data_IF_281620508150
#
_entry.id   IF_281620508150
#
_cell.length_a   1.000
_cell.length_b   1.000
_cell.length_c   1.000
_cell.angle_alpha   90.00
_cell.angle_beta   90.00
_cell.angle_gamma   90.00
#
_symmetry.space_group_name_H-M   'P 1'
#
loop_
_entity.id
_entity.type
_entity.pdbx_description
1 polymer ?
#
# COMPACT_ATOMS: atom_id res chain seq x y z
N UNK A 1 -4.36 -18.72 -0.33
CA UNK A 1 -4.16 -17.54 -0.82
C UNK A 1 -4.37 -16.81 0.80
N UNK A 2 -3.35 -15.59 0.73
CA UNK A 2 -3.45 -14.19 1.87
C UNK A 2 -3.76 -13.41 1.08
N UNK A 3 -4.45 -12.58 1.96
CA UNK A 3 -4.72 -11.14 0.92
C UNK A 3 -4.32 -10.05 2.33
N UNK A 4 -3.33 -8.63 1.77
CA UNK A 4 -2.46 -8.10 3.18
C UNK A 4 -2.90 -6.80 2.00
N UNK A 5 -2.45 -5.49 3.09
CA UNK A 5 -3.02 -4.03 2.60
C UNK A 5 -1.97 -3.11 3.47
N UNK A 6 -1.31 -1.96 3.09
CA UNK A 6 -0.38 -1.56 3.49
C UNK A 6 -1.14 -0.50 4.96
N UNK A 7 -2.34 -0.24 4.43
CA UNK A 7 -3.19 0.09 6.24
C UNK A 7 -4.01 -0.58 6.77
N UNK A 8 -4.41 -0.48 7.80
CA UNK A 8 -5.43 -1.10 8.38
C UNK A 8 -7.45 -0.90 7.63
N UNK A 9 -7.33 0.11 7.24
CA UNK A 9 -8.45 0.53 6.48
C UNK A 9 -8.47 -0.53 4.90
N UNK A 10 -7.62 -0.10 4.18
CA UNK A 10 -7.32 -1.00 2.88
C UNK A 10 -7.46 -2.33 3.70
N UNK A 11 -6.87 -2.92 3.97
CA UNK A 11 -7.13 -4.41 4.83
C UNK A 11 -8.24 -4.54 4.77
N UNK A 12 -9.18 -4.02 6.19
CA UNK A 12 -9.85 -4.24 6.20
C UNK A 12 -11.24 -4.47 5.09
N UNK A 13 -11.28 -3.43 4.20
CA UNK A 13 -12.04 -3.75 2.82
C UNK A 13 -11.87 -4.59 1.69
N UNK A 14 -10.28 -5.05 1.91
CA UNK A 14 -9.87 -6.31 1.02
C UNK A 14 -10.01 -7.73 1.63
N UNK A 15 -11.10 -7.39 3.23
CA UNK A 15 -11.30 -8.93 3.75
C UNK A 15 -9.42 -9.56 3.96
N UNK A 16 -8.38 -8.52 4.78
CA UNK A 16 -7.35 -9.01 4.10
C UNK A 16 -6.75 -8.61 6.17
N UNK A 17 -5.58 -8.24 6.03
CA UNK A 17 -4.99 -8.13 7.11
C UNK A 17 -3.59 -6.94 6.83
N UNK A 18 -2.86 -5.96 7.31
CA UNK A 18 -1.78 -5.29 7.35
C UNK A 18 -0.58 -5.88 7.21
N UNK A 19 0.34 -5.64 5.93
CA UNK A 19 1.56 -6.48 5.56
C UNK A 19 2.51 -6.42 6.59
N UNK A 20 2.86 -5.03 7.34
CA UNK A 20 3.12 -5.08 9.03
C UNK A 20 2.69 -5.99 10.04
N UNK A 21 1.51 -6.41 10.13
CA UNK A 21 1.04 -7.36 11.15
C UNK A 21 1.05 -9.12 10.67
N UNK A 22 0.63 -9.39 9.23
CA UNK A 22 1.09 -10.57 8.53
C UNK A 22 2.67 -10.77 8.88
N UNK A 23 3.30 -10.16 8.48
CA UNK A 23 4.66 -10.42 8.67
C UNK A 23 5.41 -10.34 9.72
N UNK A 24 4.96 -9.48 10.52
CA UNK A 24 5.65 -9.16 11.51
C UNK A 24 6.58 -8.67 11.53
N UNK A 25 7.02 -7.05 10.18
CA UNK A 25 7.73 -6.07 9.66
C UNK A 25 7.58 -5.01 10.50
N UNK A 26 8.85 -4.50 11.57
CA UNK A 26 8.80 -3.20 12.15
C UNK A 26 8.30 -2.02 11.24
N UNK A 27 8.18 -1.34 11.54
CA UNK A 27 7.56 0.51 10.73
C UNK A 27 8.89 1.12 10.63
N UNK A 28 10.06 0.85 10.85
CA UNK A 28 11.34 1.26 10.56
C UNK A 28 11.67 0.84 9.30
N UNK A 29 12.39 1.61 7.98
CA UNK A 29 12.76 1.32 6.90
C UNK A 29 13.96 -0.21 7.08
N UNK A 30 13.41 -1.08 5.58
CA UNK A 30 14.39 -1.95 5.62
C UNK A 30 15.53 -2.08 4.77
N UNK A 31 16.73 -2.21 5.42
CA UNK A 31 17.83 -1.75 4.46
C UNK A 31 18.56 -2.92 4.63
N UNK A 32 18.64 -3.42 2.81
CA UNK A 32 19.21 -4.40 2.40
C UNK A 32 20.74 -4.93 3.14
N UNK A 33 21.07 -5.79 3.24
CA UNK A 33 22.84 -6.51 3.84
C UNK A 33 22.88 -5.90 5.20
N UNK A 34 22.11 -4.67 5.85
CA UNK A 34 21.96 -4.52 7.38
C UNK A 34 21.52 -5.08 8.65
N UNK A 35 20.16 -5.22 7.84
CA UNK A 35 19.26 -6.40 9.10
C UNK A 35 19.22 -7.82 9.21
N UNK A 36 20.14 -7.81 8.74
CA UNK A 36 20.29 -9.33 9.04
C UNK A 36 21.91 -10.01 9.40
N UNK A 37 23.03 -9.15 8.72
CA UNK A 37 24.34 -9.35 9.09
C UNK A 37 25.37 -8.73 9.89
N UNK A 38 24.81 -8.11 10.97
CA UNK A 38 26.15 -7.02 11.92
C UNK A 38 26.43 -8.75 12.86
N UNK A 39 27.38 -9.22 12.62
CA UNK A 39 28.31 -9.70 14.21
C UNK A 39 27.28 -10.80 14.34
N UNK A 40 26.49 -11.82 13.69
CA UNK A 40 25.77 -13.48 14.00
C UNK A 40 25.11 -13.26 14.98
N UNK A 41 24.73 -11.72 15.63
CA UNK A 41 23.60 -11.50 16.15
C UNK A 41 22.07 -11.17 15.19
N UNK A 42 21.63 -12.08 14.62
CA UNK A 42 20.00 -11.25 14.27
C UNK A 42 19.58 -10.31 14.44
N UNK A 43 19.37 -9.67 14.78
CA UNK A 43 18.81 -7.86 15.32
C UNK A 43 16.99 -8.24 15.30
N UNK A 44 16.57 -9.09 14.16
CA UNK A 44 15.31 -9.30 14.20
C UNK A 44 15.04 -10.82 14.27
N UNK A 45 15.12 -11.60 14.89
CA UNK A 45 14.69 -12.82 15.02
C UNK A 45 13.03 -13.17 15.30
N UNK A 46 12.30 -12.33 14.47
CA UNK A 46 11.03 -12.84 14.59
C UNK A 46 10.87 -14.52 14.62
N UNK A 47 10.53 -14.95 15.52
CA UNK A 47 10.09 -16.21 14.97
C UNK A 47 8.86 -16.46 15.41
N UNK A 48 7.98 -16.79 14.14
CA UNK A 48 6.80 -16.83 14.01
C UNK A 48 5.86 -17.80 14.61
N UNK A 49 5.05 -18.44 15.17
CA UNK A 49 4.46 -19.65 15.59
C UNK A 49 4.46 -21.34 14.45
N UNK A 50 4.19 -21.90 14.71
CA UNK A 50 3.60 -22.86 14.14
C UNK A 50 2.97 -23.12 12.75
N UNK A 51 2.10 -22.54 13.78
CA UNK A 51 0.69 -22.13 12.69
C UNK A 51 1.38 -21.36 11.66
N UNK A 52 1.80 -20.03 11.71
CA UNK A 52 2.09 -19.00 11.05
C UNK A 52 2.63 -19.25 10.19
N UNK A 53 3.83 -19.93 10.34
CA UNK A 53 5.05 -21.25 9.35
C UNK A 53 4.06 -21.92 8.45
N UNK A 54 3.07 -22.42 9.14
CA UNK A 54 2.47 -23.29 8.09
C UNK A 54 2.23 -22.99 6.79
N UNK A 55 0.89 -21.39 7.07
CA UNK A 55 0.23 -20.80 6.66
C UNK A 55 1.04 -20.04 5.50
N UNK A 56 2.28 -19.50 5.92
CA UNK A 56 3.41 -19.21 4.92
C UNK A 56 3.90 -20.33 3.69
N UNK A 57 3.88 -21.52 4.64
CA UNK A 57 4.51 -22.67 3.62
C UNK A 57 3.81 -23.21 2.75
N UNK A 58 2.10 -22.67 3.18
CA UNK A 58 1.35 -23.65 2.44
C UNK A 58 0.74 -22.23 0.92
N UNK A 59 0.86 -21.25 1.79
CA UNK A 59 0.92 -20.34 0.67
C UNK A 59 0.95 -20.42 -0.86
N UNK A 60 -0.04 -20.52 -1.89
CA UNK A 60 0.37 -19.89 -3.33
C UNK A 60 -0.18 -19.04 -4.02
N UNK A 61 -0.78 -18.20 -3.55
CA UNK A 61 -1.10 -16.87 -3.72
C UNK A 61 -1.08 -15.51 -2.32
N UNK A 62 -0.33 -14.51 -2.87
CA UNK A 62 -0.43 -13.85 -2.16
C UNK A 62 -0.57 -12.09 -3.09
N UNK A 63 -1.74 -11.62 -2.43
CA UNK A 63 -2.73 -10.31 -3.13
C UNK A 63 -2.35 -9.42 -2.21
N UNK A 64 -1.74 -8.50 -3.16
CA UNK A 64 -1.24 -6.88 -2.02
C UNK A 64 -2.06 -5.69 -2.64
N UNK A 65 -3.06 -5.47 -1.80
CA UNK A 65 -3.87 -4.07 -1.90
C UNK A 65 -3.35 -3.01 -1.92
N UNK A 66 -3.97 -1.86 -2.67
CA UNK A 66 -3.08 -0.68 -3.03
C UNK A 66 -1.86 -0.74 -2.86
N UNK A 67 -1.43 -1.68 -3.59
CA UNK A 67 0.15 -1.66 -4.15
C UNK A 67 0.99 -0.50 -4.07
N UNK A 68 0.35 0.81 -4.52
CA UNK A 68 0.79 1.68 -4.86
C UNK A 68 1.38 2.64 -3.38
N UNK A 69 1.07 2.51 -2.34
CA UNK A 69 1.29 2.83 -1.27
C UNK A 69 1.97 2.25 -0.22
N UNK A 70 2.59 0.86 -1.10
CA UNK A 70 3.94 0.37 -0.77
C UNK A 70 5.09 0.59 -0.47
N UNK A 71 6.08 0.59 -0.26
CA UNK A 71 7.58 1.05 -0.10
C UNK A 71 8.45 0.08 -0.84
N UNK A 72 9.24 0.54 -1.92
CA UNK A 72 9.91 -0.48 -2.66
C UNK A 72 10.73 -1.52 -1.16
N UNK A 73 11.42 -0.89 -0.43
CA UNK A 73 11.79 -1.91 0.95
C UNK A 73 11.18 -2.95 1.70
N UNK A 74 9.59 -2.22 1.57
CA UNK A 74 9.05 -3.24 2.43
C UNK A 74 8.56 -4.10 1.61
N UNK A 75 8.30 -3.69 -0.02
CA UNK A 75 7.91 -5.53 -0.14
C UNK A 75 9.39 -6.38 -0.51
N UNK A 76 10.46 -5.51 -0.44
CA UNK A 76 12.14 -6.79 -0.21
C UNK A 76 12.22 -7.35 0.98
N UNK A 77 11.25 -6.98 2.18
CA UNK A 77 11.65 -7.54 3.55
C UNK A 77 10.24 -8.32 3.55
N UNK A 78 9.54 -8.41 2.55
CA UNK A 78 8.10 -9.50 2.15
C UNK A 78 8.92 -10.69 1.20
N UNK A 79 9.57 -10.00 0.97
CA UNK A 79 10.49 -11.00 -0.38
C UNK A 79 11.50 -11.99 0.75
N UNK A 80 12.19 -11.36 1.52
CA UNK A 80 12.91 -12.27 2.48
C UNK A 80 12.47 -12.53 3.53
N UNK A 81 11.32 -12.47 4.11
CA UNK A 81 9.89 -13.36 4.70
C UNK A 81 9.69 -14.89 3.81
N UNK A 82 9.41 -14.15 2.60
CA UNK A 82 8.72 -15.81 2.25
C UNK A 82 9.89 -16.11 1.46
N UNK A 83 10.98 -16.15 1.28
CA UNK A 83 12.24 -16.51 0.94
C UNK A 83 13.08 -17.71 2.27
N UNK A 84 13.04 -16.94 3.13
CA UNK A 84 13.37 -17.67 5.13
C UNK A 84 12.96 -19.28 5.42
N UNK A 85 11.18 -18.83 4.72
CA UNK A 85 10.37 -19.97 5.44
C UNK A 85 9.92 -20.92 4.28
N UNK A 86 9.83 -20.51 2.86
CA UNK A 86 9.48 -21.29 1.45
C UNK A 86 10.71 -21.64 0.57
N UNK A 87 10.94 -21.06 -0.66
CA UNK A 87 12.37 -21.53 -1.33
C UNK A 87 13.18 -20.45 -1.02
N UNK A 88 14.16 -20.42 -0.56
CA UNK A 88 15.33 -19.16 -0.12
C UNK A 88 15.77 -18.73 -1.92
N UNK A 89 16.16 -19.25 -2.79
CA UNK A 89 16.50 -19.15 -4.50
C UNK A 89 15.39 -18.78 -5.11
N UNK A 90 14.15 -18.52 -5.18
CA UNK A 90 13.12 -18.31 -6.14
C UNK A 90 12.35 -16.87 -4.73
N UNK A 91 12.52 -15.34 -5.78
CA UNK A 91 11.68 -14.25 -5.79
C UNK A 91 10.65 -14.80 -5.10
N UNK A 92 10.14 -13.89 -3.96
CA UNK A 92 8.59 -14.31 -3.19
C UNK A 92 9.04 -15.43 -2.80
N UNK A 93 9.93 -16.38 -2.37
CA UNK A 93 9.68 -17.65 -1.93
C UNK A 93 8.93 -18.75 -3.14
N UNK A 94 8.52 -18.01 -4.01
CA UNK A 94 7.89 -18.92 -5.22
C UNK A 94 6.66 -18.80 -5.30
N UNK A 95 6.15 -18.15 -4.17
CA UNK A 95 4.80 -17.05 -4.11
C UNK A 95 3.79 -17.07 -4.84
N UNK A 96 2.87 -17.05 -5.82
CA UNK A 96 2.68 -15.67 -7.09
C UNK A 96 1.94 -14.86 -6.34
N UNK A 97 2.35 -13.62 -7.01
CA UNK A 97 1.65 -12.33 -6.36
C UNK A 97 0.82 -11.62 -7.21
N UNK A 98 -0.17 -11.15 -6.59
CA UNK A 98 -1.18 -10.49 -7.26
C UNK A 98 -1.21 -8.87 -6.89
N UNK A 99 -1.16 -8.03 -7.59
CA UNK A 99 -0.76 -6.60 -6.81
C UNK A 99 -1.85 -5.42 -7.36
N UNK A 100 -2.76 -4.99 -6.64
CA UNK A 100 -3.55 -4.49 -7.24
C UNK A 100 -3.67 -2.89 -6.55
N UNK A 101 -3.61 -1.98 -7.52
CA UNK A 101 -3.77 -0.05 -7.04
C UNK A 101 -3.60 0.51 -8.13
N UNK A 102 -3.43 1.64 -7.68
CA UNK A 102 -3.38 3.06 -8.61
C UNK A 102 -2.25 3.86 -8.46
N UNK A 103 -1.31 4.09 -9.14
CA UNK A 103 0.23 4.82 -9.38
C UNK A 103 -0.64 6.49 -8.79
N UNK A 104 -1.91 6.88 -9.52
CA UNK A 104 -2.50 8.11 -9.21
C UNK A 104 -3.41 8.73 -8.54
N UNK A 105 -3.20 7.85 -7.77
CA UNK A 105 -3.69 7.59 -6.40
C UNK A 105 -2.51 7.94 -5.11
N UNK A 106 -2.64 7.52 -3.42
CA UNK A 106 -1.42 7.45 -2.87
C UNK A 106 -0.27 7.14 -2.99
N UNK A 107 0.85 8.09 -3.12
CA UNK A 107 1.91 7.48 -3.18
C UNK A 107 2.36 6.90 -1.65
N UNK A 108 3.48 6.19 -1.66
CA UNK A 108 4.22 5.41 -0.78
C UNK A 108 4.52 6.60 0.06
N UNK A 109 4.72 6.51 1.74
CA UNK A 109 5.25 7.60 2.58
C UNK A 109 6.29 7.20 2.89
N UNK A 110 7.55 8.41 2.88
CA UNK A 110 8.70 8.09 3.33
C UNK A 110 9.72 9.50 3.50
N UNK A 111 9.97 9.43 5.29
CA UNK A 111 10.61 10.93 5.60
C UNK A 111 11.79 10.62 4.80
N UNK A 112 12.32 12.01 5.42
CA UNK A 112 13.50 12.81 3.97
C UNK A 112 14.62 11.70 4.64
N UNK A 113 14.67 11.53 6.00
CA UNK A 113 16.01 11.00 7.05
C UNK A 113 16.08 9.51 5.99
N UNK A 114 14.47 8.88 6.24
CA UNK A 114 14.01 7.42 5.72
C UNK A 114 14.87 7.41 4.51
N UNK A 115 14.61 8.14 3.43
CA UNK A 115 14.80 8.25 1.74
C UNK A 115 16.46 8.60 1.88
N UNK A 116 17.19 9.47 3.01
CA UNK A 116 18.67 9.31 2.71
C UNK A 116 19.44 8.29 2.82
N UNK A 117 18.52 7.02 3.87
CA UNK A 117 19.05 5.56 3.58
C UNK A 117 18.95 4.75 2.33
N UNK A 118 17.65 5.04 2.22
CA UNK A 118 17.01 3.91 1.42
C UNK A 118 17.70 4.28 -0.02
N UNK A 119 17.71 5.62 -0.63
CA UNK A 119 18.18 6.04 -1.75
C UNK A 119 19.50 5.59 -2.38
N UNK A 120 20.17 4.71 -1.31
CA UNK A 120 21.36 4.30 -1.46
C UNK A 120 21.44 2.88 -2.37
N UNK A 121 20.00 2.43 -2.46
CA UNK A 121 19.51 0.70 -2.71
C UNK A 121 18.55 0.92 -3.79
N UNK A 122 17.30 1.81 -3.80
CA UNK A 122 16.87 2.51 -4.67
C UNK A 122 16.87 3.47 -5.24
N UNK A 123 15.80 3.59 -6.44
CA UNK A 123 15.95 4.73 -7.38
C UNK A 123 14.97 5.41 -6.79
N UNK A 124 13.54 4.95 -6.54
CA UNK A 124 12.03 5.76 -5.81
C UNK A 124 11.56 4.82 -4.81
N UNK A 125 10.81 5.05 -3.95
CA UNK A 125 10.21 4.70 -3.21
C UNK A 125 9.27 3.60 -3.59
N UNK A 126 8.70 3.90 -4.37
CA UNK A 126 7.47 2.65 -5.24
C UNK A 126 8.02 1.43 -5.30
N UNK A 127 6.88 0.55 -4.70
CA UNK A 127 6.92 -0.98 -4.54
C UNK A 127 8.28 -1.44 -6.22
N UNK A 128 7.52 -0.57 -7.52
CA UNK A 128 8.53 -1.30 -8.31
C UNK A 128 10.08 -1.06 -8.46
N UNK A 129 10.64 0.03 -7.57
CA UNK A 129 12.02 -0.44 -7.25
C UNK A 129 12.22 -1.11 -6.73
N UNK A 130 11.79 -2.14 -5.82
CA UNK A 130 12.12 -3.76 -5.09
C UNK A 130 12.94 -4.34 -6.36
N UNK A 131 14.25 -4.81 -5.17
CA UNK A 131 14.97 -5.58 -5.51
C UNK A 131 14.35 -7.39 -6.12
N UNK A 132 13.53 -7.10 -5.37
CA UNK A 132 13.05 -9.06 -5.74
C UNK A 132 11.94 -8.79 -6.60
N UNK A 133 11.24 -7.68 -6.64
CA UNK A 133 10.51 -7.75 -8.00
C UNK A 133 11.17 -7.88 -9.67
N UNK A 134 12.33 -6.52 -9.31
CA UNK A 134 12.97 -6.23 -10.60
C UNK A 134 13.68 -8.21 -11.29
N UNK A 135 13.65 -9.70 -10.35
CA UNK A 135 13.95 -10.50 -10.58
C UNK A 135 13.08 -11.14 -11.41
N UNK A 136 11.81 -10.87 -10.96
CA UNK A 136 10.31 -11.49 -11.22
C UNK A 136 10.15 -11.48 -12.76
N UNK A 137 9.20 -11.47 -13.67
CA UNK A 137 8.47 -11.79 -14.45
C UNK A 137 7.16 -11.29 -14.19
N UNK A 138 6.69 -10.20 -15.02
CA UNK A 138 5.65 -10.19 -14.39
C UNK A 138 4.47 -9.22 -15.55
N UNK A 139 2.86 -9.15 -15.45
CA UNK A 139 2.24 -9.01 -16.36
C UNK A 139 1.45 -7.71 -15.83
N UNK A 140 1.42 -6.50 -16.81
CA UNK A 140 -0.24 -5.07 -15.83
C UNK A 140 -0.80 -5.55 -16.45
N UNK A 141 -2.08 -5.65 -16.06
CA UNK A 141 -3.63 -5.63 -16.65
C UNK A 141 -3.88 -4.10 -16.52
N UNK A 142 -4.26 -2.88 -17.11
CA UNK A 142 -5.21 -2.02 -16.53
C UNK A 142 -6.36 -2.38 -17.00
N UNK A 143 -7.37 -2.02 -16.08
CA UNK A 143 -8.73 -1.87 -15.83
C UNK A 143 -9.05 -0.19 -16.39
N UNK A 144 -10.11 -0.33 -17.51
CA UNK A 144 -10.59 0.82 -17.91
C UNK A 144 -11.92 1.27 -17.61
N UNK A 145 -12.74 0.16 -16.87
CA UNK A 145 -13.79 0.10 -17.12
C UNK A 145 -14.37 0.97 -15.14
N UNK A 146 -15.02 1.92 -15.14
CA UNK A 146 -15.45 2.14 -14.21
C UNK A 146 -16.95 1.91 -14.12
N UNK A 147 -17.11 1.02 -12.74
CA UNK A 147 -18.26 0.71 -12.25
C UNK A 147 -18.64 1.28 -10.67
N UNK A 148 -18.19 2.09 -10.54
CA UNK A 148 -18.31 2.98 -9.37
C UNK A 148 -18.99 4.11 -9.35
N UNK A 149 -19.49 4.66 -10.74
CA UNK A 149 -19.74 6.01 -10.69
C UNK A 149 -20.49 5.95 -11.67
N UNK A 150 -22.34 6.55 -11.80
CA UNK A 150 -22.82 6.11 -12.99
C UNK A 150 -23.16 7.84 -13.91
N UNK A 151 -22.39 8.55 -12.85
CA UNK A 151 -22.39 10.58 -13.33
C UNK A 151 -21.45 10.60 -14.46
N UNK A 152 -21.42 10.31 -15.65
CA UNK A 152 -20.68 10.36 -17.25
C UNK A 152 -19.94 11.83 -16.76
N UNK A 153 -20.72 13.16 -16.27
CA UNK A 153 -19.59 13.91 -16.50
C UNK A 153 -18.68 14.48 -14.95
N UNK A 154 -19.31 14.17 -14.28
CA UNK A 154 -18.70 13.76 -12.91
C UNK A 154 -17.22 13.08 -13.20
N UNK A 155 -16.92 11.54 -13.73
CA UNK A 155 -16.24 10.70 -14.13
C UNK A 155 -15.52 11.28 -15.09
N UNK A 156 -15.57 11.95 -15.89
CA UNK A 156 -14.63 12.70 -16.37
C UNK A 156 -13.85 14.24 -16.05
N UNK A 157 -14.65 14.95 -15.03
CA UNK A 157 -13.90 15.49 -13.97
C UNK A 157 -12.70 15.41 -13.60
N UNK A 158 -13.36 13.89 -12.67
CA UNK A 158 -11.96 13.28 -12.07
C UNK A 158 -11.08 12.54 -13.16
N UNK A 159 -11.43 12.16 -13.98
CA UNK A 159 -10.74 11.76 -15.01
C UNK A 159 -9.51 12.86 -15.30
N UNK A 160 -10.09 14.34 -16.38
CA UNK A 160 -9.15 15.07 -15.96
C UNK A 160 -8.08 15.45 -15.43
N UNK A 161 -8.66 15.61 -13.89
CA UNK A 161 -8.07 15.70 -12.81
C UNK A 161 -7.03 14.40 -12.69
N UNK A 162 -7.02 13.52 -12.41
CA UNK A 162 -6.24 12.52 -12.83
C UNK A 162 -5.26 12.15 -13.70
N UNK A 163 -5.35 13.04 -14.46
CA UNK A 163 -4.28 12.93 -15.58
C UNK A 163 -3.71 14.26 -16.19
N UNK A 164 -4.03 15.16 -14.39
CA UNK A 164 -3.22 16.57 -14.66
C UNK A 164 -3.49 17.51 -15.91
N UNK A 165 -4.96 17.41 -16.33
CA UNK A 165 -5.83 18.00 -17.19
C UNK A 165 -6.30 19.26 -16.46
N UNK A 166 -6.01 19.84 -15.53
CA UNK A 166 -6.68 20.76 -14.31
C UNK A 166 -6.64 22.13 -15.28
N UNK A 167 -6.96 22.68 -16.37
CA UNK A 167 -7.58 24.07 -16.97
C UNK A 167 -8.69 24.68 -15.80
N UNK A 168 -9.38 25.62 -15.76
CA UNK A 168 -9.82 26.94 -15.60
C UNK A 168 -11.35 26.28 -15.57
N UNK A 169 -11.90 25.85 -16.22
CA UNK A 169 -12.77 25.40 -16.76
C UNK A 169 -13.33 23.92 -15.59
N UNK A 170 -12.29 22.69 -15.91
CA UNK A 170 -12.20 21.99 -14.39
C UNK A 170 -12.68 22.77 -13.31
N UNK A 171 -11.43 23.64 -12.60
CA UNK A 171 -11.43 24.10 -11.55
C UNK A 171 -12.72 24.87 -11.31
N UNK A 172 -13.35 25.58 -12.13
CA UNK A 172 -14.91 26.56 -12.04
C UNK A 172 -15.65 25.36 -11.72
N UNK A 173 -15.63 24.48 -12.30
CA UNK A 173 -16.73 23.28 -11.96
C UNK A 173 -16.68 22.15 -10.98
N UNK A 174 -15.21 22.50 -10.42
CA UNK A 174 -15.17 21.42 -8.99
C UNK A 174 -16.06 22.81 -7.89
N UNK A 175 -15.47 24.35 -8.06
CA UNK A 175 -15.65 25.26 -7.22
C UNK A 175 -17.21 25.51 -7.12
N UNK A 176 -17.99 25.16 -8.20
CA UNK A 176 -19.41 24.92 -7.99
C UNK A 176 -19.87 24.38 -7.04
N UNK A 177 -19.02 23.19 -6.35
CA UNK A 177 -19.69 22.26 -5.44
C UNK A 177 -19.42 22.84 -4.24
N UNK A 178 -18.62 23.77 -4.18
CA UNK A 178 -17.70 24.43 -2.46
C UNK A 178 -19.53 25.44 -1.93
N UNK A 179 -19.74 24.59 -1.26
CA UNK A 179 -20.93 25.66 -0.13
C UNK A 179 -20.23 25.69 1.14
N UNK A 180 -19.72 26.96 1.39
CA UNK A 180 -19.40 27.70 2.67
C UNK A 180 -20.68 27.22 3.78
N UNK A 181 -20.61 26.84 4.92
CA UNK A 181 -21.61 26.47 5.70
C UNK A 181 -22.39 25.78 5.68
N UNK A 182 -22.30 24.88 4.80
CA UNK A 182 -23.40 23.50 4.72
C UNK A 182 -23.44 22.67 5.72
N UNK A 183 -24.03 22.35 6.61
CA UNK A 183 -24.25 21.17 7.23
C UNK A 183 -25.17 19.84 6.96
N UNK A 184 -24.48 18.76 6.75
CA UNK A 184 -25.17 17.19 6.37
C UNK A 184 -26.14 16.64 7.43
N UNK A 185 -27.24 16.98 6.80
CA UNK A 185 -28.27 16.12 8.04
C UNK A 185 -27.96 14.27 8.17
N UNK A 186 -28.02 14.34 8.91
CA UNK A 186 -27.51 12.69 8.76
C UNK A 186 -28.51 11.62 7.86
N UNK A 187 -29.34 11.96 7.72
CA UNK A 187 -30.32 11.41 7.10
C UNK A 187 -29.85 10.99 5.33
N UNK A 188 -29.58 13.07 4.98
CA UNK A 188 -28.87 12.67 3.42
C UNK A 188 -27.82 11.87 2.84
N UNK A 189 -26.95 10.72 3.74
CA UNK A 189 -26.34 9.71 3.45
C UNK A 189 -24.89 10.51 3.16
N UNK A 190 -24.63 11.73 3.72
CA UNK A 190 -23.07 12.09 3.54
C UNK A 190 -21.90 11.62 4.23
N UNK A 191 -20.67 11.58 3.57
CA UNK A 191 -19.56 11.25 4.64
C UNK A 191 -18.99 12.57 4.38
N UNK A 192 -19.01 12.97 6.35
CA UNK A 192 -17.98 14.02 6.75
C UNK A 192 -16.60 13.53 6.28
N UNK A 193 -15.29 14.64 6.02
CA UNK A 193 -14.62 14.56 5.86
C UNK A 193 -13.70 13.88 7.06
N UNK A 194 -12.49 13.77 6.67
CA UNK A 194 -11.40 12.78 7.61
C UNK A 194 -10.62 13.47 8.94
N UNK A 195 -11.25 14.81 8.81
CA UNK A 195 -10.81 15.74 9.81
C UNK A 195 -11.92 15.65 10.82
N UNK A 196 -13.22 15.22 11.00
CA UNK A 196 -14.40 14.69 11.59
C UNK A 196 -14.30 13.18 12.23
N UNK A 197 -13.68 12.74 11.04
CA UNK A 197 -13.84 10.92 11.82
C UNK A 197 -12.52 10.65 12.17
N UNK A 198 -11.40 11.61 11.96
CA UNK A 198 -10.60 10.70 12.80
C UNK A 198 -9.46 11.52 13.86
N UNK A 199 -10.10 12.84 13.96
CA UNK A 199 -10.50 13.66 15.75
C UNK A 199 -11.16 13.56 16.66
N UNK A 200 -12.27 12.38 16.79
CA UNK A 200 -12.74 12.62 17.89
C UNK A 200 -12.46 12.74 18.89
N UNK A 201 -11.24 12.33 19.65
CA UNK A 201 -11.00 11.64 20.78
C UNK A 201 -10.05 12.77 21.29
N UNK A 202 -9.41 14.35 20.58
CA UNK A 202 -8.31 14.83 21.45
C UNK A 202 -9.61 15.76 22.16
N UNK A 203 -10.46 16.02 22.77
CA UNK A 203 -11.29 16.73 23.74
C UNK A 203 -11.76 16.24 24.79
N UNK A 204 -11.34 14.81 24.78
CA UNK A 204 -11.60 14.54 25.95
C UNK A 204 -10.84 14.31 26.94
N UNK A 205 -9.20 14.76 26.72
CA UNK A 205 -8.16 14.36 27.65
C UNK A 205 -7.46 15.62 28.08
#
# INVERSE_FOLDING_TARGET
>A
MVVVAPTGIAAINAGGVTIHSFFQIPFAPYVPESSFSTNGKASYRFRFGKEKINIIRSMDLLVIDEISMVRADLLDAVDEMLRRYRDPYKPFGGVQLLMIGDLQQLAPVVKDEEWQMLSKYYDTPYFFSSRALKQTEYCTIELKTVYRQNDGDFLELLNRIRENHCDPQVLETLNRRYLPGFQPRKEEGYILSLIHISEPTRKEA
#
